data_IF_825413040259
#
_entry.id   IF_825413040259
#
_cell.length_a   1.000
_cell.length_b   1.000
_cell.length_c   1.000
_cell.angle_alpha   90.00
_cell.angle_beta   90.00
_cell.angle_gamma   90.00
#
_symmetry.space_group_name_H-M   'P 1'
#
loop_
_entity.id
_entity.type
_entity.pdbx_description
1 polymer ?
#
# COMPACT_ATOMS: atom_id res chain seq x y z
N UNK A 1 6.27 22.11 43.57
CA UNK A 1 5.81 23.41 42.14
C UNK A 1 5.98 22.29 41.71
N UNK A 2 4.33 22.34 40.47
CA UNK A 2 3.84 21.39 39.64
C UNK A 2 4.05 22.25 38.45
N UNK A 3 4.71 21.36 37.48
CA UNK A 3 4.53 22.04 36.46
C UNK A 3 3.72 21.37 35.50
N UNK A 4 2.68 22.30 34.85
CA UNK A 4 1.40 22.34 33.94
C UNK A 4 2.32 21.09 33.30
N UNK A 5 1.90 20.02 32.77
CA UNK A 5 1.90 19.10 31.87
C UNK A 5 1.54 19.65 30.68
N UNK A 6 2.26 20.21 29.47
CA UNK A 6 1.68 20.34 28.13
C UNK A 6 1.18 19.57 27.37
N UNK A 7 -0.23 19.33 27.23
CA UNK A 7 -0.76 18.52 25.98
C UNK A 7 0.07 18.47 24.47
N UNK A 8 0.70 17.46 24.26
CA UNK A 8 1.28 17.54 22.74
C UNK A 8 0.07 17.97 21.90
N UNK A 9 0.23 19.17 20.74
CA UNK A 9 -0.14 19.77 19.97
C UNK A 9 -1.35 18.76 19.15
N UNK A 10 -2.59 18.31 19.25
CA UNK A 10 -3.38 17.43 18.52
C UNK A 10 -3.12 18.35 16.74
N UNK A 11 -2.07 18.27 16.27
CA UNK A 11 -2.19 19.20 15.07
C UNK A 11 -1.47 17.77 13.85
N UNK A 12 -2.17 17.15 13.60
CA UNK A 12 -1.85 16.38 12.42
C UNK A 12 -3.20 16.74 11.05
N UNK A 13 -2.58 17.88 10.63
CA UNK A 13 -2.71 18.57 9.08
C UNK A 13 -3.45 17.31 8.77
N UNK A 14 -4.35 18.22 8.17
CA UNK A 14 -5.04 17.39 6.49
C UNK A 14 -4.01 17.72 5.21
N UNK A 15 -3.09 16.88 5.48
CA UNK A 15 -2.48 16.74 4.28
C UNK A 15 -2.66 15.38 3.31
N UNK A 16 -4.21 15.65 3.27
CA UNK A 16 -4.54 15.09 1.59
C UNK A 16 -4.63 15.28 0.33
N UNK A 17 -3.72 16.74 0.42
CA UNK A 17 -3.43 16.73 -0.90
C UNK A 17 -1.41 16.86 -1.43
N UNK A 18 -0.91 15.72 -0.74
CA UNK A 18 0.27 15.28 -1.14
C UNK A 18 0.53 15.09 -2.65
N UNK A 19 0.69 16.28 -3.33
CA UNK A 19 1.23 15.93 -5.00
C UNK A 19 2.63 15.29 -4.50
N UNK A 20 2.80 14.21 -4.85
CA UNK A 20 4.06 13.42 -4.52
C UNK A 20 4.51 13.44 -6.16
N UNK A 21 5.36 14.64 -6.64
CA UNK A 21 6.09 14.60 -7.96
C UNK A 21 7.18 13.34 -7.92
N UNK A 22 7.25 12.00 -8.28
CA UNK A 22 8.10 11.37 -8.04
C UNK A 22 8.90 11.99 -9.64
N UNK A 23 9.87 12.22 -9.43
CA UNK A 23 11.13 12.55 -10.80
C UNK A 23 11.23 10.94 -11.34
N UNK A 24 10.36 10.36 -12.09
CA UNK A 24 10.71 9.08 -12.64
C UNK A 24 11.85 9.49 -14.10
N UNK A 25 13.18 9.49 -13.57
CA UNK A 25 13.93 9.36 -14.33
C UNK A 25 14.49 7.67 -13.98
N UNK A 26 14.10 6.63 -14.61
CA UNK A 26 14.49 5.44 -14.47
C UNK A 26 15.47 5.02 -15.62
N UNK A 27 16.00 4.37 -15.37
CA UNK A 27 17.30 3.90 -16.01
C UNK A 27 16.30 2.95 -16.54
N UNK A 28 16.03 3.15 -17.64
CA UNK A 28 15.78 1.63 -18.75
C UNK A 28 16.72 0.63 -18.55
N UNK A 29 15.88 -0.38 -16.92
CA UNK A 29 16.55 -2.08 -16.86
C UNK A 29 16.63 -2.30 -18.20
N UNK A 30 17.04 -2.65 -19.56
CA UNK A 30 16.60 -3.95 -20.17
C UNK A 30 17.37 -5.07 -20.08
N UNK A 31 16.36 -5.39 -19.48
CA UNK A 31 16.35 -7.58 -18.46
C UNK A 31 16.72 -8.15 -19.42
N UNK A 32 17.81 -9.00 -19.46
CA UNK A 32 18.12 -10.05 -19.80
C UNK A 32 17.29 -11.05 -19.04
N UNK A 33 16.42 -12.40 -19.87
CA UNK A 33 16.32 -13.23 -19.31
C UNK A 33 16.69 -13.89 -18.07
N UNK A 34 16.99 -14.38 -16.98
CA UNK A 34 17.81 -14.60 -16.43
C UNK A 34 18.42 -13.90 -14.59
N UNK A 35 18.56 -12.64 -14.89
CA UNK A 35 18.75 -12.22 -14.00
C UNK A 35 17.22 -11.60 -13.02
N UNK A 36 16.09 -11.66 -13.28
CA UNK A 36 14.61 -11.51 -12.56
C UNK A 36 14.87 -11.73 -11.59
N UNK A 37 15.09 -13.28 -11.29
CA UNK A 37 14.59 -13.70 -10.07
C UNK A 37 15.39 -14.16 -8.79
N UNK A 38 16.69 -13.08 -9.16
CA UNK A 38 17.47 -13.24 -7.58
C UNK A 38 17.32 -12.01 -6.99
N UNK A 39 17.15 -12.40 -5.44
CA UNK A 39 16.67 -11.15 -4.45
C UNK A 39 18.06 -10.67 -4.57
N UNK A 40 17.38 -9.38 -4.17
CA UNK A 40 18.94 -8.01 -3.58
C UNK A 40 19.42 -8.95 -2.37
N UNK A 41 20.09 -7.98 -1.56
CA UNK A 41 21.26 -8.44 -0.67
C UNK A 41 19.85 -8.09 0.43
N UNK A 42 19.42 -6.99 0.95
CA UNK A 42 18.40 -6.77 1.66
C UNK A 42 17.45 -7.74 1.38
N UNK A 43 16.76 -8.04 0.64
CA UNK A 43 15.41 -8.72 0.38
C UNK A 43 15.98 -10.49 0.89
N UNK A 44 16.98 -10.95 0.57
CA UNK A 44 17.45 -11.71 1.12
C UNK A 44 18.08 -12.21 2.49
N UNK A 45 18.46 -10.69 2.98
CA UNK A 45 18.00 -10.70 4.53
C UNK A 45 17.18 -11.00 5.62
N UNK A 46 16.06 -9.93 4.95
CA UNK A 46 14.71 -10.47 5.50
C UNK A 46 14.04 -11.69 5.01
N UNK A 47 14.50 -12.11 4.03
CA UNK A 47 13.95 -13.60 3.67
C UNK A 47 14.58 -14.58 5.23
N UNK A 48 15.61 -14.79 4.98
CA UNK A 48 16.18 -15.46 6.39
C UNK A 48 16.26 -15.35 7.23
N UNK A 49 15.81 -13.59 7.84
CA UNK A 49 14.97 -13.99 9.34
C UNK A 49 13.74 -13.84 9.40
N UNK A 50 12.91 -14.10 8.66
CA UNK A 50 11.58 -14.51 8.22
C UNK A 50 11.52 -16.23 8.46
N UNK A 51 12.55 -16.93 7.75
CA UNK A 51 12.32 -18.38 8.10
C UNK A 51 13.13 -18.56 9.35
N UNK A 52 13.94 -17.65 9.83
CA UNK A 52 14.24 -17.37 11.36
C UNK A 52 12.98 -17.39 12.43
N UNK A 53 12.38 -16.67 12.26
CA UNK A 53 11.15 -16.18 12.99
C UNK A 53 10.17 -17.75 13.39
N UNK A 54 10.17 -17.96 11.86
CA UNK A 54 9.21 -19.04 12.07
C UNK A 54 9.51 -20.28 12.56
N UNK A 55 11.19 -20.75 13.19
CA UNK A 55 11.29 -21.73 14.34
C UNK A 55 10.63 -21.39 15.49
N UNK A 56 10.08 -20.23 16.06
CA UNK A 56 9.93 -20.40 17.09
C UNK A 56 7.97 -19.43 16.73
N UNK A 57 7.95 -19.04 16.25
CA UNK A 57 6.98 -18.02 15.90
C UNK A 57 6.05 -18.72 14.39
N UNK A 58 4.24 -18.44 14.89
CA UNK A 58 3.72 -18.62 13.69
C UNK A 58 3.72 -17.84 12.73
N UNK A 59 3.15 -16.10 13.32
CA UNK A 59 2.50 -15.18 12.66
C UNK A 59 3.62 -14.29 12.27
N UNK A 60 4.21 -13.85 11.04
CA UNK A 60 5.21 -12.99 10.99
C UNK A 60 4.61 -11.99 10.24
N UNK A 61 4.61 -10.49 10.51
CA UNK A 61 4.98 -9.25 9.89
C UNK A 61 6.25 -8.45 9.46
N UNK A 62 5.84 -8.89 7.71
CA UNK A 62 7.16 -7.57 7.67
C UNK A 62 6.73 -6.53 7.23
N UNK A 63 7.60 -5.17 7.34
CA UNK A 63 7.86 -3.88 7.19
C UNK A 63 9.06 -3.76 6.25
N UNK A 64 8.02 -3.26 4.60
CA UNK A 64 9.15 -2.86 4.10
C UNK A 64 8.93 -1.65 3.06
N UNK A 65 9.28 -0.31 2.88
CA UNK A 65 8.73 0.92 2.24
C UNK A 65 8.06 -0.09 0.78
N UNK A 66 7.00 1.17 0.24
CA UNK A 66 6.43 0.83 -1.15
C UNK A 66 7.84 0.96 -1.66
N UNK A 67 7.72 0.32 -3.54
CA UNK A 67 9.09 0.37 -4.26
C UNK A 67 10.15 -0.74 -3.81
N UNK A 68 10.65 -1.29 -2.68
CA UNK A 68 11.14 -2.00 -2.38
C UNK A 68 11.36 -3.29 -2.71
N UNK A 69 10.40 -3.78 -3.53
CA UNK A 69 9.96 -5.12 -4.42
C UNK A 69 9.21 -6.09 -3.34
N UNK A 70 8.31 -5.55 -2.11
CA UNK A 70 7.52 -6.75 -1.15
C UNK A 70 7.45 -7.83 -1.85
N UNK A 71 6.15 -8.04 -3.52
CA UNK A 71 5.99 -8.94 -4.12
C UNK A 71 6.61 -9.74 -4.19
N UNK A 72 8.31 -9.37 -4.87
CA UNK A 72 9.21 -10.47 -5.65
C UNK A 72 9.64 -10.85 -3.92
N UNK A 73 9.86 -10.64 -2.75
CA UNK A 73 10.23 -11.21 -1.57
C UNK A 73 9.53 -12.37 -1.47
N UNK A 74 7.91 -11.69 -1.61
CA UNK A 74 6.62 -12.60 -1.22
C UNK A 74 6.74 -14.21 -2.17
N UNK A 75 6.68 -13.85 -3.08
CA UNK A 75 6.94 -14.94 -4.39
C UNK A 75 8.48 -15.64 -4.27
N UNK A 76 9.45 -15.06 -3.60
CA UNK A 76 11.06 -16.45 -3.30
C UNK A 76 10.69 -17.00 -2.43
N UNK A 77 9.80 -16.55 -1.16
CA UNK A 77 9.24 -17.35 -0.17
C UNK A 77 8.41 -18.45 -0.33
N UNK A 78 7.17 -17.96 -0.84
CA UNK A 78 6.85 -19.20 -1.67
C UNK A 78 7.37 -20.33 -2.37
N UNK A 79 8.16 -19.53 -3.18
CA UNK A 79 9.32 -21.19 -3.66
C UNK A 79 9.76 -21.67 -3.06
N UNK A 80 10.58 -20.99 -2.15
CA UNK A 80 11.35 -21.67 -1.33
C UNK A 80 10.59 -22.95 -0.35
N UNK A 81 9.39 -22.36 0.32
CA UNK A 81 8.37 -23.58 0.79
C UNK A 81 8.11 -24.15 -0.21
N UNK A 82 7.55 -24.12 -1.56
CA UNK A 82 6.68 -25.26 -2.36
C UNK A 82 8.26 -26.23 -2.56
N UNK A 83 9.47 -25.49 -3.15
CA UNK A 83 10.70 -26.35 -3.42
C UNK A 83 11.10 -27.16 -2.32
N UNK A 84 10.67 -27.30 -0.79
CA UNK A 84 11.24 -28.59 0.39
C UNK A 84 9.78 -29.16 0.24
N UNK A 85 9.02 -28.10 0.16
CA UNK A 85 7.12 -28.87 0.20
C UNK A 85 6.01 -29.05 -0.85
N UNK A 86 6.39 -29.37 -2.17
CA UNK A 86 5.65 -29.82 -3.40
C UNK A 86 4.46 -29.68 -2.85
N UNK A 87 4.08 -30.67 -1.93
CA UNK A 87 2.30 -31.23 -1.66
C UNK A 87 1.97 -29.96 -0.85
N UNK A 88 2.66 -28.79 -0.55
CA UNK A 88 1.64 -28.34 0.58
C UNK A 88 1.04 -27.25 -0.38
N UNK A 89 0.13 -26.25 0.24
CA UNK A 89 -0.88 -25.28 -0.22
C UNK A 89 -0.33 -23.95 0.60
N UNK A 90 -0.19 -23.05 -0.55
CA UNK A 90 -0.09 -21.43 -0.16
C UNK A 90 -1.61 -20.78 -0.63
N UNK A 91 -1.72 -19.81 0.52
CA UNK A 91 -2.97 -19.24 0.19
C UNK A 91 -2.54 -17.09 0.30
N UNK A 92 -2.63 -16.57 -0.99
CA UNK A 92 -2.27 -15.08 -0.57
C UNK A 92 -3.36 -14.29 -1.14
N UNK A 93 -3.67 -13.61 0.07
CA UNK A 93 -5.26 -12.89 0.49
C UNK A 93 -4.36 -11.15 0.30
N UNK A 94 -5.22 -10.75 -1.02
CA UNK A 94 -5.38 -9.46 -0.66
C UNK A 94 -6.77 -9.14 -0.54
N UNK A 95 -6.37 -7.52 -0.34
CA UNK A 95 -7.49 -6.66 -0.13
C UNK A 95 -8.64 -6.36 -1.31
N UNK A 96 -7.69 -6.32 -2.62
CA UNK A 96 -7.67 -5.79 -3.94
C UNK A 96 -7.72 -6.47 -4.79
N UNK A 97 -8.98 -7.20 -5.65
CA UNK A 97 -8.26 -8.08 -7.20
C UNK A 97 -7.15 -7.51 -7.78
N UNK A 98 -7.31 -6.29 -7.91
CA UNK A 98 -5.89 -6.17 -9.18
C UNK A 98 -4.50 -6.22 -8.88
N UNK A 99 -4.36 -6.56 -7.16
CA UNK A 99 -3.45 -6.79 -6.30
C UNK A 99 -3.27 -8.17 -6.47
N UNK A 100 -4.07 -9.11 -6.74
CA UNK A 100 -4.06 -9.92 -6.91
C UNK A 100 -3.59 -10.95 -8.14
N UNK A 101 -4.14 -10.20 -9.14
CA UNK A 101 -3.49 -10.30 -10.45
C UNK A 101 -2.10 -10.14 -10.39
N UNK A 102 -1.57 -8.82 -9.66
CA UNK A 102 0.39 -8.75 -9.72
C UNK A 102 0.83 -9.44 -9.24
N UNK A 103 0.11 -10.44 -7.99
CA UNK A 103 0.89 -11.19 -7.05
C UNK A 103 0.93 -12.72 -7.76
N UNK A 104 0.07 -12.77 -8.34
CA UNK A 104 -0.53 -14.00 -9.12
C UNK A 104 0.88 -14.10 -10.70
N UNK A 105 0.85 -13.02 -11.22
CA UNK A 105 1.92 -12.80 -12.39
C UNK A 105 3.18 -12.56 -11.92
N UNK A 106 3.29 -12.16 -10.88
CA UNK A 106 5.30 -12.45 -10.17
C UNK A 106 5.52 -13.74 -9.28
N UNK A 107 4.42 -14.00 -8.74
CA UNK A 107 4.56 -15.90 -8.22
C UNK A 107 5.24 -16.72 -10.09
N UNK A 108 4.43 -16.42 -10.67
CA UNK A 108 4.50 -17.05 -12.23
C UNK A 108 6.00 -17.20 -12.48
N UNK A 109 6.61 -16.17 -12.23
CA UNK A 109 7.16 -15.50 -13.17
C UNK A 109 8.98 -16.49 -12.26
N UNK A 110 8.20 -17.06 -10.98
CA UNK A 110 9.23 -18.03 -10.54
C UNK A 110 8.95 -19.39 -10.66
N UNK A 111 8.22 -19.83 -11.54
CA UNK A 111 7.88 -21.00 -12.64
C UNK A 111 6.25 -21.34 -11.37
N UNK A 112 5.91 -20.61 -10.28
CA UNK A 112 4.74 -21.43 -9.74
C UNK A 112 3.44 -21.08 -10.95
N UNK A 113 2.75 -21.90 -11.26
CA UNK A 113 1.47 -21.46 -12.20
C UNK A 113 0.26 -22.12 -11.37
N UNK A 114 -0.74 -21.21 -11.62
CA UNK A 114 -1.76 -21.26 -11.46
C UNK A 114 -2.72 -22.52 -11.26
N UNK A 115 -2.08 -22.99 -12.23
CA UNK A 115 -3.09 -24.22 -13.00
C UNK A 115 -3.26 -25.95 -11.88
N UNK A 116 -1.28 -25.63 -11.08
CA UNK A 116 -0.78 -26.02 -10.78
C UNK A 116 -1.30 -26.40 -8.89
N UNK A 117 -2.69 -25.52 -8.78
CA UNK A 117 -3.41 -25.59 -7.57
C UNK A 117 -2.44 -25.25 -6.23
N UNK A 118 -1.03 -25.29 -6.37
CA UNK A 118 -0.20 -24.87 -4.60
C UNK A 118 -0.80 -23.76 -4.26
N UNK A 119 -0.88 -22.48 -5.25
CA UNK A 119 -0.79 -21.18 -4.58
C UNK A 119 -2.25 -20.69 -5.38
N UNK A 120 -3.22 -20.30 -4.44
CA UNK A 120 -4.45 -19.50 -4.55
C UNK A 120 -3.97 -18.10 -3.61
N UNK A 121 -4.42 -17.27 -4.72
CA UNK A 121 -4.61 -15.37 -4.69
C UNK A 121 -6.05 -15.66 -4.63
N UNK A 122 -6.91 -14.71 -3.48
CA UNK A 122 -7.75 -14.60 -3.67
C UNK A 122 -7.77 -13.31 -2.34
N UNK A 123 -9.34 -12.62 -2.77
CA UNK A 123 -9.59 -11.65 -2.00
C UNK A 123 -10.14 -12.10 -0.61
N UNK A 124 -9.88 -11.51 0.86
CA UNK A 124 -10.59 -11.64 2.14
C UNK A 124 -12.24 -11.64 2.05
N UNK A 125 -12.68 -10.70 0.94
CA UNK A 125 -14.32 -10.79 1.01
C UNK A 125 -14.77 -12.04 0.11
N UNK A 126 -14.52 -12.73 -0.84
CA UNK A 126 -14.18 -13.93 -1.46
C UNK A 126 -13.70 -15.08 -0.51
N UNK A 127 -13.13 -15.27 0.33
CA UNK A 127 -13.03 -16.06 1.41
C UNK A 127 -13.99 -16.26 1.98
N UNK A 128 -13.88 -14.84 2.69
CA UNK A 128 -15.53 -14.96 3.87
C UNK A 128 -17.02 -15.56 3.45
N UNK A 129 -16.78 -15.95 2.08
CA UNK A 129 -18.64 -16.30 1.55
C UNK A 129 -18.23 -17.79 1.20
N UNK A 130 -17.22 -18.13 1.27
CA UNK A 130 -16.90 -19.60 0.71
C UNK A 130 -15.65 -20.40 1.72
N UNK A 131 -15.66 -20.25 2.55
CA UNK A 131 -15.31 -21.03 3.65
C UNK A 131 -15.35 -22.72 3.70
N UNK A 132 -16.57 -22.87 3.16
CA UNK A 132 -17.00 -24.40 3.08
C UNK A 132 -16.40 -24.71 1.98
N UNK A 133 -16.16 -24.20 0.69
CA UNK A 133 -16.26 -24.76 -0.42
C UNK A 133 -14.82 -25.02 -0.68
N UNK A 134 -13.62 -24.58 0.36
CA UNK A 134 -12.26 -24.50 0.46
C UNK A 134 -11.99 -26.29 1.22
N UNK A 135 -11.56 -27.34 0.47
CA UNK A 135 -11.38 -28.37 1.19
C UNK A 135 -9.60 -28.89 1.91
N UNK A 136 -8.43 -27.84 0.87
CA UNK A 136 -7.37 -27.96 1.27
C UNK A 136 -7.00 -26.48 2.29
N UNK A 137 -6.15 -27.15 3.55
CA UNK A 137 -6.12 -26.02 4.54
C UNK A 137 -4.60 -25.80 3.92
N UNK A 138 -4.12 -24.75 4.20
CA UNK A 138 -2.74 -24.00 3.39
C UNK A 138 -1.83 -24.43 4.34
N UNK A 139 -0.63 -24.46 4.45
CA UNK A 139 0.52 -24.84 5.13
C UNK A 139 1.13 -23.19 5.23
N UNK A 140 1.17 -22.30 4.57
CA UNK A 140 1.08 -20.74 4.51
C UNK A 140 0.16 -19.94 4.18
N UNK A 141 -0.09 -18.84 5.15
CA UNK A 141 -1.43 -17.38 4.62
C UNK A 141 -0.52 -16.46 4.32
N UNK A 142 -0.16 -16.05 3.11
CA UNK A 142 0.43 -14.43 2.88
C UNK A 142 -0.57 -13.59 2.97
N UNK A 143 -0.62 -12.04 3.80
CA UNK A 143 -1.64 -11.35 3.64
C UNK A 143 -0.91 -9.92 3.01
N UNK A 144 -1.14 -9.67 1.48
CA UNK A 144 -0.86 -8.50 1.29
C UNK A 144 -1.30 -7.49 1.82
N UNK A 145 -0.50 -5.89 2.34
CA UNK A 145 -0.89 -4.84 2.84
C UNK A 145 -1.31 -4.98 4.53
N UNK A 146 -0.80 -6.22 5.29
CA UNK A 146 -1.75 -6.48 5.97
C UNK A 146 -2.11 -5.77 7.12
N UNK A 147 -1.51 -4.38 7.19
CA UNK A 147 -2.06 -2.94 8.50
C UNK A 147 -3.66 -3.05 7.77
N UNK A 148 -4.59 -4.10 7.14
CA UNK A 148 -5.74 -3.78 7.04
C UNK A 148 -6.25 -5.22 7.74
N UNK A 149 -5.26 -5.89 8.11
CA UNK A 149 -6.03 -7.49 8.54
C UNK A 149 -6.50 -7.56 10.14
N UNK A 150 -6.90 -5.96 10.77
CA UNK A 150 -7.69 -6.12 11.70
C UNK A 150 -9.05 -6.40 12.31
N UNK A 151 -9.53 -6.68 10.57
CA UNK A 151 -10.80 -6.84 10.28
C UNK A 151 -11.15 -7.87 10.95
N UNK A 152 -12.35 -8.19 11.19
CA UNK A 152 -13.06 -9.94 12.17
C UNK A 152 -12.83 -10.87 11.14
N UNK A 153 -12.88 -10.49 9.63
CA UNK A 153 -12.80 -11.98 8.74
C UNK A 153 -11.15 -12.22 8.75
N UNK A 154 -10.58 -11.66 9.33
CA UNK A 154 -8.67 -11.70 9.35
C UNK A 154 -8.47 -12.80 10.53
N UNK A 155 -9.56 -12.69 11.99
CA UNK A 155 -9.57 -13.03 13.27
C UNK A 155 -10.04 -14.17 13.25
N UNK A 156 -11.20 -14.41 12.40
CA UNK A 156 -12.18 -15.80 11.61
C UNK A 156 -10.78 -16.67 11.18
N UNK A 157 -10.12 -16.26 10.05
CA UNK A 157 -8.82 -16.94 9.40
C UNK A 157 -7.84 -17.23 10.22
N UNK A 158 -7.56 -16.66 10.98
CA UNK A 158 -6.39 -17.15 11.95
C UNK A 158 -6.81 -18.33 12.98
N UNK A 159 -8.41 -18.36 13.37
CA UNK A 159 -9.14 -19.50 14.04
C UNK A 159 -9.01 -20.61 13.68
N UNK A 160 -9.21 -20.96 11.90
CA UNK A 160 -9.61 -21.87 11.12
C UNK A 160 -8.54 -22.34 10.96
N UNK A 161 -7.55 -21.68 10.54
CA UNK A 161 -5.94 -22.27 9.99
C UNK A 161 -4.91 -22.00 11.34
N UNK A 162 -5.28 -22.54 12.03
CA UNK A 162 -3.88 -22.46 13.50
C UNK A 162 -2.29 -22.73 12.98
N UNK A 163 -2.50 -23.83 12.10
CA UNK A 163 -1.20 -24.50 12.21
C UNK A 163 -0.53 -24.16 11.12
N UNK A 164 -1.48 -22.99 10.30
CA UNK A 164 -0.76 -22.51 9.15
C UNK A 164 0.75 -21.03 9.66
N UNK A 165 1.63 -21.19 8.88
CA UNK A 165 2.43 -20.29 8.96
C UNK A 165 1.56 -19.02 8.20
N UNK A 166 1.52 -17.54 8.51
CA UNK A 166 1.40 -16.61 8.56
C UNK A 166 2.51 -15.47 8.26
N UNK A 167 2.64 -15.07 7.26
CA UNK A 167 3.28 -13.71 6.47
C UNK A 167 2.61 -12.39 6.13
N UNK A 168 2.67 -11.29 6.75
CA UNK A 168 2.23 -9.99 6.43
C UNK A 168 2.81 -9.48 6.10
N UNK A 169 3.21 -8.94 4.85
CA UNK A 169 3.40 -7.76 4.43
C UNK A 169 2.73 -6.22 4.43
N UNK A 170 3.43 -5.19 4.88
CA UNK A 170 3.13 -3.93 5.01
C UNK A 170 4.10 -2.81 4.37
N UNK A 171 4.08 -1.95 4.09
CA UNK A 171 4.84 -0.54 4.36
C UNK A 171 4.44 0.04 5.22
N UNK A 172 3.65 -0.08 6.33
CA UNK A 172 2.78 1.07 7.33
C UNK A 172 2.89 0.01 8.44
N UNK A 173 3.01 -0.44 9.25
CA UNK A 173 2.72 -1.76 10.24
C UNK A 173 1.68 -0.93 11.49
N UNK A 174 1.49 0.21 11.41
CA UNK A 174 0.41 0.59 12.22
C UNK A 174 -0.56 1.03 11.49
N UNK A 175 -1.81 1.48 11.98
CA UNK A 175 -3.15 2.08 11.76
C UNK A 175 -3.18 3.60 12.34
N UNK A 176 -3.63 4.73 11.42
CA UNK A 176 -4.38 5.83 11.67
C UNK A 176 -4.80 5.90 13.72
N UNK A 177 -5.53 4.79 14.14
CA UNK A 177 -6.20 4.73 14.90
C UNK A 177 -4.92 4.31 16.31
N UNK A 178 -3.85 3.56 16.16
CA UNK A 178 -2.66 3.64 16.29
C UNK A 178 -2.91 2.03 17.41
N UNK A 179 -4.34 1.65 16.89
CA UNK A 179 -3.97 -0.20 16.57
C UNK A 179 -2.82 -0.91 16.00
N UNK A 180 -1.81 -1.47 16.39
CA UNK A 180 -0.65 -2.43 16.13
C UNK A 180 -1.22 -3.59 15.44
N UNK A 181 -0.30 -4.06 15.40
CA UNK A 181 -0.89 -5.81 14.38
C UNK A 181 -0.55 -6.92 15.50
N UNK A 182 -0.18 -6.48 17.22
CA UNK A 182 -0.02 -7.86 18.24
C UNK A 182 -0.68 -8.15 18.16
N UNK A 183 -2.39 -8.00 17.76
CA UNK A 183 -3.66 -9.14 17.89
C UNK A 183 -3.50 -10.42 16.93
N UNK A 184 -2.93 -10.19 15.90
CA UNK A 184 -2.45 -11.28 14.74
C UNK A 184 -0.91 -11.62 14.66
N UNK A 185 -0.05 -10.99 14.57
CA UNK A 185 1.52 -11.41 14.51
C UNK A 185 1.95 -11.74 15.75
N UNK A 186 2.66 -12.41 15.69
CA UNK A 186 3.84 -12.74 16.83
C UNK A 186 5.01 -11.86 16.82
N UNK A 187 5.36 -11.35 15.72
CA UNK A 187 6.95 -10.45 15.76
C UNK A 187 6.47 -9.61 14.30
N UNK A 188 7.42 -8.89 14.34
CA UNK A 188 7.61 -7.69 13.39
C UNK A 188 9.00 -8.21 12.41
N UNK A 189 9.33 -8.52 11.52
CA UNK A 189 11.02 -7.95 10.67
C UNK A 189 10.88 -7.06 10.38
N UNK A 190 11.58 -6.08 10.81
CA UNK A 190 11.25 -4.37 9.73
C UNK A 190 13.21 -4.23 8.87
N UNK A 191 12.63 -4.00 7.62
CA UNK A 191 14.07 -3.49 6.74
C UNK A 191 14.55 -2.73 7.38
N UNK A 192 15.92 -1.62 6.47
CA UNK A 192 15.94 -0.49 6.69
C UNK A 192 15.54 0.23 6.10
N UNK A 193 15.14 1.92 6.74
CA UNK A 193 14.46 2.85 6.46
C UNK A 193 14.75 3.48 5.08
N UNK A 194 13.82 4.11 4.94
CA UNK A 194 13.26 4.64 3.55
C UNK A 194 14.72 5.60 3.06
N UNK A 195 15.48 6.63 4.28
CA UNK A 195 16.40 7.28 4.06
C UNK A 195 17.85 6.37 3.25
N UNK A 196 17.81 5.10 4.04
CA UNK A 196 18.65 4.01 4.06
C UNK A 196 18.55 3.58 2.36
N UNK A 197 17.21 3.41 2.31
CA UNK A 197 17.22 2.70 0.56
C UNK A 197 17.34 4.18 -0.40
N UNK A 198 17.34 5.44 -0.15
CA UNK A 198 17.66 6.24 -0.85
C UNK A 198 18.96 6.48 -1.00
N UNK A 199 20.08 6.51 0.18
CA UNK A 199 21.18 6.44 0.45
C UNK A 199 21.89 5.37 -0.46
N UNK A 200 21.45 4.27 -0.87
CA UNK A 200 22.12 3.03 -1.47
C UNK A 200 21.28 3.49 -2.51
N UNK A 201 20.81 3.67 -3.68
CA UNK A 201 20.05 3.98 -4.89
C UNK A 201 18.85 3.74 -5.29
N UNK A 202 18.27 2.61 -3.94
CA UNK A 202 17.35 1.71 -4.51
C UNK A 202 16.01 2.39 -4.24
N UNK A 203 16.09 3.68 -4.13
CA UNK A 203 14.59 4.11 -3.96
C UNK A 203 15.22 5.64 -4.38
N UNK A 204 14.75 6.56 -5.16
CA UNK A 204 14.73 7.26 -5.84
C UNK A 204 14.87 8.87 -4.58
N UNK A 205 15.55 9.36 -4.88
CA UNK A 205 15.48 10.88 -3.61
C UNK A 205 14.38 10.98 -4.67
N UNK A 206 13.63 12.37 -3.43
CA UNK A 206 12.50 13.06 -3.82
C UNK A 206 12.67 14.44 -2.73
N UNK A 207 12.09 15.56 -3.85
CA UNK A 207 11.33 16.58 -3.02
C UNK A 207 10.68 16.91 -2.58
N UNK A 208 10.22 17.36 -1.23
CA UNK A 208 8.71 17.60 -1.08
C UNK A 208 8.56 19.03 0.00
N UNK A 209 7.63 19.36 -0.64
CA UNK A 209 6.99 20.84 -0.98
C UNK A 209 5.47 20.81 -0.14
N UNK A 210 5.64 21.45 1.24
CA UNK A 210 4.27 20.88 1.87
C UNK A 210 3.77 22.90 1.81
N UNK A 211 2.68 22.87 1.02
CA UNK A 211 2.35 24.07 0.66
C UNK A 211 1.39 24.62 1.74
N UNK A 212 1.39 25.97 2.55
CA UNK A 212 0.71 26.64 3.59
C UNK A 212 -0.27 27.01 2.63
N UNK A 213 -1.59 26.24 3.59
CA UNK A 213 -2.88 27.31 2.98
C UNK A 213 -2.96 28.62 3.26
N UNK A 214 -3.19 29.17 2.03
CA UNK A 214 -3.92 30.67 2.90
C UNK A 214 -5.12 30.79 4.17
N UNK A 215 -4.78 32.09 4.49
CA UNK A 215 -6.02 32.03 5.62
C UNK A 215 -7.28 31.59 5.11
N UNK A 216 -7.83 31.96 4.62
CA UNK A 216 -9.31 31.57 3.81
C UNK A 216 -9.45 29.77 3.46
N UNK A 217 -8.27 29.39 3.30
CA UNK A 217 -8.53 27.66 2.99
C UNK A 217 -7.83 27.16 4.27
N UNK A 218 -7.33 27.36 5.19
CA UNK A 218 -6.88 26.98 6.70
C UNK A 218 -8.04 27.09 7.70
N UNK A 219 -9.07 28.67 7.37
CA UNK A 219 -10.64 28.40 7.83
C UNK A 219 -11.86 27.27 7.88
N UNK A 220 -11.48 26.98 6.22
CA UNK A 220 -12.07 26.19 5.43
C UNK A 220 -10.90 24.70 5.99
N UNK A 221 -10.37 24.22 6.37
CA UNK A 221 -9.78 23.15 6.50
C UNK A 221 -10.26 23.31 8.53
N UNK A 222 -10.00 24.24 8.92
CA UNK A 222 -10.37 24.27 10.75
C UNK A 222 -11.63 23.98 10.42
N UNK A 223 -12.49 24.23 9.73
CA UNK A 223 -13.98 24.21 9.88
C UNK A 223 -14.36 22.80 9.60
N UNK A 224 -13.65 21.80 9.29
CA UNK A 224 -13.73 20.57 9.27
C UNK A 224 -14.01 19.46 10.93
N UNK A 225 -15.06 19.08 11.16
CA UNK A 225 -15.12 18.33 12.15
C UNK A 225 -15.84 17.40 12.67
N UNK A 226 -16.26 16.61 11.35
CA UNK A 226 -17.12 15.15 11.34
C UNK A 226 -15.95 14.26 10.81
N UNK A 227 -15.61 13.41 11.53
CA UNK A 227 -14.81 12.08 11.70
C UNK A 227 -15.37 10.80 11.24
N UNK A 228 -14.99 10.24 10.18
CA UNK A 228 -15.48 8.78 9.95
C UNK A 228 -14.72 7.66 11.01
N UNK A 229 -15.28 6.54 11.15
CA UNK A 229 -15.18 5.37 12.12
C UNK A 229 -13.56 5.26 12.16
N UNK A 230 -12.76 5.46 11.47
CA UNK A 230 -10.74 5.01 10.72
C UNK A 230 -10.46 6.08 11.70
N UNK A 231 -11.34 7.62 12.20
CA UNK A 231 -10.69 8.64 12.21
C UNK A 231 -10.14 9.47 11.72
N UNK A 232 -10.37 9.48 10.24
CA UNK A 232 -10.19 10.29 8.99
C UNK A 232 -11.49 11.61 8.96
N UNK A 233 -11.32 12.59 8.32
CA UNK A 233 -12.28 13.64 7.84
C UNK A 233 -13.43 12.93 6.89
N UNK A 234 -14.88 13.23 6.99
CA UNK A 234 -15.12 12.48 6.44
C UNK A 234 -14.95 13.62 5.08
N UNK A 235 -15.52 12.47 3.78
CA UNK A 235 -15.25 12.59 2.24
C UNK A 235 -16.59 13.44 1.97
N UNK A 236 -17.42 13.75 2.34
CA UNK A 236 -18.75 14.32 1.74
C UNK A 236 -18.19 15.73 2.70
N UNK A 237 -17.84 16.14 3.47
CA UNK A 237 -18.05 17.37 4.34
C UNK A 237 -16.58 17.72 3.48
N UNK A 238 -15.44 17.13 3.44
CA UNK A 238 -14.20 17.49 2.37
C UNK A 238 -14.43 17.91 1.34
N UNK A 239 -15.62 17.49 0.17
CA UNK A 239 -15.88 17.17 -0.63
C UNK A 239 -16.39 18.86 -0.89
N UNK A 240 -17.82 19.36 0.09
CA UNK A 240 -18.10 20.61 0.05
C UNK A 240 -17.20 21.69 0.28
N UNK A 241 -16.45 21.34 1.12
CA UNK A 241 -15.53 22.69 1.36
C UNK A 241 -14.46 22.84 0.50
N UNK A 242 -13.39 21.74 -0.11
CA UNK A 242 -12.49 21.79 -0.57
C UNK A 242 -12.60 21.47 -2.41
N UNK A 243 -13.71 20.93 -2.84
CA UNK A 243 -14.09 20.75 -4.04
C UNK A 243 -14.95 22.09 -4.99
N UNK A 244 -14.47 23.04 -4.77
CA UNK A 244 -14.46 24.44 -5.45
C UNK A 244 -13.12 25.14 -5.86
N UNK A 245 -13.82 26.00 -7.12
CA UNK A 245 -12.63 26.10 -8.16
C UNK A 245 -11.61 27.57 -7.28
N UNK A 246 -12.01 28.04 -6.36
CA UNK A 246 -10.63 28.75 -5.99
C UNK A 246 -9.30 27.82 -5.58
N UNK A 247 -9.91 26.44 -4.48
CA UNK A 247 -9.44 25.85 -4.40
C UNK A 247 -8.40 24.91 -5.44
N UNK A 248 -9.18 24.53 -6.56
CA UNK A 248 -8.67 23.72 -7.60
C UNK A 248 -7.54 24.47 -8.37
N UNK A 249 -7.98 25.99 -8.72
CA UNK A 249 -7.25 27.36 -8.91
C UNK A 249 -5.73 26.71 -8.12
N UNK A 250 -5.53 27.79 -7.02
CA UNK A 250 -4.77 27.45 -5.96
C UNK A 250 -3.93 25.96 -6.33
N UNK A 251 -4.44 24.55 -6.46
CA UNK A 251 -3.76 23.33 -6.56
C UNK A 251 -3.00 23.65 -7.75
N UNK A 252 -3.58 23.55 -9.00
CA UNK A 252 -3.12 24.22 -10.17
C UNK A 252 -1.64 25.12 -10.45
N UNK A 253 -1.90 26.00 -9.39
CA UNK A 253 -0.57 27.02 -9.77
C UNK A 253 0.69 26.48 -8.62
N UNK A 254 0.45 25.75 -7.72
CA UNK A 254 0.65 24.95 -6.77
C UNK A 254 2.09 24.11 -7.56
N UNK A 255 1.20 23.35 -8.50
CA UNK A 255 1.62 22.58 -9.56
C UNK A 255 2.20 23.07 -10.63
N UNK A 256 2.28 24.02 -10.99
CA UNK A 256 2.68 25.13 -12.12
C UNK A 256 4.09 25.33 -11.28
N UNK A 257 4.38 25.81 -10.33
CA UNK A 257 5.34 26.26 -9.88
C UNK A 257 6.21 25.00 -9.24
N UNK A 258 6.28 23.91 -8.59
CA UNK A 258 6.99 23.11 -8.07
C UNK A 258 7.02 22.06 -9.25
N UNK A 259 6.10 21.65 -10.02
CA UNK A 259 6.32 20.68 -11.07
C UNK A 259 5.69 20.11 -12.19
N UNK A 260 6.02 21.79 -12.66
CA UNK A 260 5.96 22.08 -14.66
C UNK A 260 6.46 21.25 -15.17
N UNK A 261 5.96 20.68 -16.20
CA UNK A 261 6.61 19.51 -17.21
C UNK A 261 6.92 18.35 -16.75
N UNK A 262 6.50 18.07 -15.40
CA UNK A 262 6.78 16.71 -15.07
C UNK A 262 5.39 15.91 -14.98
N UNK A 263 5.28 14.61 -14.86
CA UNK A 263 3.99 13.49 -14.40
C UNK A 263 4.05 13.42 -13.33
N UNK A 264 2.34 13.42 -13.24
CA UNK A 264 2.20 13.12 -11.57
C UNK A 264 0.98 13.05 -11.60
N UNK A 265 0.45 12.22 -10.65
CA UNK A 265 -0.62 11.93 -9.28
C UNK A 265 -1.27 13.03 -8.91
N UNK A 266 -2.28 13.35 -9.09
CA UNK A 266 -3.10 13.87 -7.98
C UNK A 266 -4.36 13.43 -7.50
N UNK A 267 -3.96 12.83 -6.15
CA UNK A 267 -5.20 11.94 -4.87
C UNK A 267 -6.04 13.07 -4.73
N UNK A 268 -7.73 13.05 -5.54
CA UNK A 268 -8.75 13.36 -5.58
C UNK A 268 -9.61 12.88 -3.89
N UNK A 269 -10.20 13.85 -3.61
CA UNK A 269 -11.03 13.74 -1.99
C UNK A 269 -12.49 12.49 -2.67
N UNK A 270 -12.95 12.93 -3.87
CA UNK A 270 -14.15 12.28 -4.56
C UNK A 270 -13.74 12.26 -6.45
N UNK A 271 -14.51 11.22 -7.24
CA UNK A 271 -14.42 11.58 -8.59
C UNK A 271 -15.25 12.43 -9.04
N UNK A 272 -16.40 12.84 -8.27
CA UNK A 272 -16.49 14.77 -8.56
C UNK A 272 -14.92 15.88 -8.79
N UNK A 273 -14.88 15.44 -7.61
CA UNK A 273 -13.09 16.47 -7.65
C UNK A 273 -12.29 16.04 -8.33
N UNK A 274 -11.67 14.90 -8.73
CA UNK A 274 -10.70 14.13 -10.07
C UNK A 274 -11.12 14.56 -11.23
N UNK A 275 -12.91 15.00 -11.36
CA UNK A 275 -13.09 15.22 -12.47
C UNK A 275 -13.07 16.95 -12.84
N UNK A 276 -13.33 17.87 -12.07
CA UNK A 276 -13.60 19.20 -12.03
C UNK A 276 -11.74 19.29 -11.75
N UNK A 277 -10.67 18.81 -11.32
CA UNK A 277 -9.39 19.22 -11.43
C UNK A 277 -9.00 18.79 -12.96
N UNK A 278 -9.21 17.48 -13.55
CA UNK A 278 -8.50 17.31 -14.41
C UNK A 278 -9.54 18.19 -15.90
N UNK A 279 -10.12 18.67 -15.35
CA UNK A 279 -11.58 20.15 -16.12
C UNK A 279 -10.30 21.06 -16.06
N UNK A 280 -9.87 21.87 -15.12
CA UNK A 280 -9.03 23.02 -14.99
C UNK A 280 -8.51 22.63 -15.09
N UNK A 281 -7.01 21.79 -15.03
CA UNK A 281 -5.86 21.60 -16.04
C UNK A 281 -5.71 21.53 -17.38
N UNK A 282 -6.96 20.83 -17.66
CA UNK A 282 -7.13 20.35 -19.42
C UNK A 282 -7.36 21.89 -20.22
N UNK A 283 -8.33 22.87 -19.48
CA UNK A 283 -8.76 23.88 -20.05
C UNK A 283 -7.32 25.05 -20.00
N UNK A 284 -5.93 24.40 -18.74
CA UNK A 284 -5.56 25.44 -18.33
C UNK A 284 -4.07 24.96 -19.57
N UNK A 285 -3.94 24.24 -20.21
CA UNK A 285 -3.32 23.34 -21.36
C UNK A 285 -2.31 22.18 -20.62
N UNK A 286 -2.77 21.67 -19.11
CA UNK A 286 -2.46 20.69 -19.00
C UNK A 286 -2.91 19.11 -19.27
N UNK A 287 -1.92 18.26 -19.87
CA UNK A 287 -2.90 17.10 -20.28
C UNK A 287 -3.21 15.90 -18.97
N UNK A 288 -4.71 16.37 -18.21
CA UNK A 288 -4.81 16.04 -17.22
C UNK A 288 -6.08 14.76 -17.59
N UNK A 289 -5.93 13.93 -16.88
CA UNK A 289 -7.35 12.71 -17.06
C UNK A 289 -7.97 12.40 -15.64
N UNK A 290 -9.28 12.32 -15.38
CA UNK A 290 -9.31 11.75 -14.18
C UNK A 290 -9.64 10.10 -14.22
N UNK A 291 -9.13 9.53 -13.55
CA UNK A 291 -9.48 8.00 -13.34
C UNK A 291 -10.45 7.73 -11.91
N UNK A 292 -11.11 6.62 -12.10
CA UNK A 292 -11.86 6.60 -10.73
C UNK A 292 -12.26 4.80 -11.03
N UNK A 293 -12.83 4.28 -10.23
CA UNK A 293 -13.45 2.70 -10.44
C UNK A 293 -14.15 2.32 -11.11
N UNK A 294 -14.66 3.51 -12.31
CA UNK A 294 -15.38 2.70 -13.51
C UNK A 294 -14.44 3.01 -14.50
N UNK A 295 -13.11 3.28 -14.48
CA UNK A 295 -13.00 3.67 -15.94
C UNK A 295 -12.36 2.57 -16.10
N UNK A 296 -12.17 1.86 -17.18
CA UNK A 296 -11.68 1.14 -18.20
C UNK A 296 -10.41 0.58 -17.80
N UNK A 297 -10.14 -0.89 -17.73
CA UNK A 297 -9.02 -1.02 -17.35
C UNK A 297 -7.48 -1.04 -18.88
N UNK A 298 -8.17 -0.77 -19.62
CA UNK A 298 -7.08 -0.34 -20.93
C UNK A 298 -7.06 1.01 -20.47
N UNK A 299 -7.68 1.98 -20.70
CA UNK A 299 -7.37 3.43 -20.14
C UNK A 299 -6.59 3.56 -19.14
N UNK A 300 -6.86 2.63 -17.95
CA UNK A 300 -6.08 2.77 -16.72
C UNK A 300 -4.57 2.41 -17.08
N UNK A 301 -3.90 1.64 -17.90
CA UNK A 301 -3.11 1.09 -18.44
C UNK A 301 -1.80 2.51 -19.53
N UNK A 302 -2.78 3.36 -19.78
CA UNK A 302 -2.01 4.37 -20.88
C UNK A 302 -1.56 5.32 -20.09
#
# INVERSE_FOLDING_TARGET
KYFPKKKPPTRRLLYNSIILFISLSFPMFKNKLGKELSLRDYQQAIKRRIFDAWRNQACVMVQMPTGTGKTHLLASVIYDLLSTEPEQCVWIIAHRRELVEQIENTVARYGIRKEDGQVRAMSIQWLSRHWNDIHNAPALIVIDEAHHALAESYKELWTRYPHAKKLGMTATPCRLNRKGFTDLFDTLVTSDSIADFISEGWLSVFDYASIKPDSDDQKLIDSLSKRSWDGDFQIKEMNAVLNKRPTIERLYESVRHYADGKKGIVYAISIGHARNIASYYSKHGMNAVAIDSKTPAPQRKQ
#
